data_IF_076322077251
#
_entry.id   IF_076322077251
#
_cell.length_a   1.000
_cell.length_b   1.000
_cell.length_c   1.000
_cell.angle_alpha   90.00
_cell.angle_beta   90.00
_cell.angle_gamma   90.00
#
_symmetry.space_group_name_H-M   'P 1'
#
loop_
_entity.id
_entity.type
_entity.pdbx_description
1 polymer ?
#
# COMPACT_ATOMS: atom_id res chain seq x y z
N UNK A 1 10.27 -4.57 13.54
CA UNK A 1 11.31 -5.50 13.04
C UNK A 1 11.18 -6.76 12.33
N UNK A 2 9.73 -6.63 11.40
CA UNK A 2 9.44 -8.09 10.97
C UNK A 2 8.78 -7.35 9.63
N UNK A 3 8.85 -6.23 9.02
CA UNK A 3 7.96 -5.20 8.37
C UNK A 3 8.63 -5.46 6.90
N UNK A 4 10.21 -5.24 6.51
CA UNK A 4 11.01 -5.15 4.92
C UNK A 4 10.27 -6.89 4.64
N UNK A 5 10.56 -7.93 5.27
CA UNK A 5 10.41 -9.66 4.78
C UNK A 5 9.31 -9.31 4.24
N UNK A 6 7.68 -9.02 5.10
CA UNK A 6 6.66 -9.45 5.06
C UNK A 6 6.13 -8.31 3.84
N UNK A 7 6.01 -7.01 3.78
CA UNK A 7 5.78 -5.90 2.81
C UNK A 7 6.37 -6.04 1.56
N UNK A 8 7.59 -5.65 1.55
CA UNK A 8 7.80 -6.19 -0.02
C UNK A 8 8.59 -7.55 -0.46
N UNK A 9 8.77 -8.14 0.22
CA UNK A 9 9.54 -9.14 -0.31
C UNK A 9 8.72 -10.79 0.15
N UNK A 10 7.18 -10.59 0.17
CA UNK A 10 6.36 -11.47 0.11
C UNK A 10 6.66 -11.70 -1.49
N UNK A 11 6.97 -13.07 -1.09
CA UNK A 11 7.49 -13.80 -2.42
C UNK A 11 6.77 -15.67 -2.71
N UNK A 12 5.41 -15.66 -2.65
CA UNK A 12 4.59 -16.47 -2.71
C UNK A 12 4.99 -16.90 -4.02
N UNK A 13 5.12 -17.87 -4.18
CA UNK A 13 5.30 -18.98 -5.85
C UNK A 13 4.11 -18.65 -6.69
N UNK A 14 3.18 -17.91 -6.03
CA UNK A 14 1.78 -17.70 -7.03
C UNK A 14 1.35 -16.29 -6.81
N UNK A 15 1.94 -15.51 -6.62
CA UNK A 15 1.64 -13.51 -6.18
C UNK A 15 1.95 -12.99 -7.47
N UNK A 16 2.58 -12.94 -8.23
CA UNK A 16 3.08 -12.63 -9.16
C UNK A 16 1.77 -12.86 -10.60
N UNK A 17 1.22 -14.10 -10.37
CA UNK A 17 -0.03 -14.82 -11.25
C UNK A 17 -1.54 -13.82 -10.36
N UNK A 18 -1.34 -13.19 -9.35
CA UNK A 18 -2.39 -12.35 -9.17
C UNK A 18 -2.44 -11.00 -9.96
N UNK A 19 -3.96 -11.11 -10.74
CA UNK A 19 -4.22 -9.62 -11.03
C UNK A 19 -4.01 -8.44 -9.83
N UNK A 20 -4.17 -8.56 -9.05
CA UNK A 20 -4.26 -7.56 -7.97
C UNK A 20 -2.44 -6.95 -8.06
N UNK A 21 -1.56 -7.83 -8.72
CA UNK A 21 -0.40 -7.51 -8.63
C UNK A 21 0.16 -6.88 -9.92
N UNK A 22 -0.46 -6.79 -11.11
CA UNK A 22 -0.14 -6.64 -12.35
C UNK A 22 1.22 -5.83 -12.52
N UNK A 23 1.07 -4.88 -11.85
CA UNK A 23 1.80 -3.65 -11.83
C UNK A 23 3.24 -3.72 -10.70
N UNK A 24 2.97 -5.06 -9.57
CA UNK A 24 3.67 -4.88 -8.65
C UNK A 24 5.51 -5.23 -8.61
N UNK A 25 5.34 -6.19 -10.39
CA UNK A 25 6.46 -6.46 -10.44
C UNK A 25 7.58 -5.48 -10.82
N UNK A 26 6.71 -4.65 -12.06
CA UNK A 26 7.28 -3.00 -12.67
C UNK A 26 7.59 -2.08 -11.93
N UNK A 27 6.50 -1.98 -10.60
CA UNK A 27 6.81 -0.91 -9.89
C UNK A 27 8.58 -1.37 -8.74
N UNK A 28 8.33 -2.77 -8.90
CA UNK A 28 9.58 -3.25 -7.90
C UNK A 28 11.04 -3.46 -8.22
N UNK A 29 10.80 -3.19 -9.79
CA UNK A 29 12.12 -3.55 -10.80
C UNK A 29 13.06 -2.95 -10.42
N UNK A 30 14.24 -3.65 -10.35
CA UNK A 30 15.43 -2.73 -9.93
C UNK A 30 15.74 -2.14 -8.60
N UNK A 31 14.45 -2.24 -7.60
CA UNK A 31 15.02 -2.17 -6.29
C UNK A 31 15.48 -3.20 -5.51
N UNK A 32 16.33 -2.86 -5.03
CA UNK A 32 17.34 -3.75 -3.98
C UNK A 32 16.96 -4.41 -2.60
N UNK A 33 16.01 -4.74 -2.53
CA UNK A 33 14.95 -4.58 -1.42
C UNK A 33 15.56 -5.72 -0.39
N UNK A 34 16.47 -6.82 -1.03
CA UNK A 34 17.44 -7.78 0.20
C UNK A 34 18.41 -6.46 0.86
N UNK A 35 18.88 -6.05 0.02
CA UNK A 35 20.18 -5.19 0.16
C UNK A 35 19.26 -4.20 1.51
N UNK A 36 18.46 -3.73 0.82
CA UNK A 36 18.30 -2.66 2.29
C UNK A 36 17.55 -3.17 3.41
N UNK A 37 16.80 -4.65 3.11
CA UNK A 37 16.19 -4.91 4.41
C UNK A 37 17.58 -5.36 5.29
N UNK A 38 18.85 -5.72 4.76
CA UNK A 38 20.13 -6.83 5.66
C UNK A 38 20.37 -5.41 6.60
N UNK A 39 20.67 -4.15 5.42
CA UNK A 39 21.51 -2.83 6.18
C UNK A 39 20.26 -2.95 7.29
N UNK A 40 18.64 -2.62 6.95
CA UNK A 40 17.91 -2.08 8.07
C UNK A 40 17.92 -2.86 9.75
N UNK A 41 18.06 -4.26 9.33
CA UNK A 41 18.14 -5.15 10.31
C UNK A 41 19.33 -4.89 11.13
N UNK A 42 20.76 -4.17 10.89
CA UNK A 42 21.82 -4.08 11.49
C UNK A 42 21.25 -3.51 13.27
N UNK A 43 21.83 -3.67 13.94
CA UNK A 43 21.95 -3.28 15.49
C UNK A 43 22.10 -1.46 15.67
N UNK A 44 22.81 -1.42 14.48
CA UNK A 44 23.57 0.30 14.34
C UNK A 44 23.89 0.72 13.06
N UNK A 45 22.67 0.70 12.37
CA UNK A 45 22.92 0.45 10.86
C UNK A 45 23.23 2.00 10.56
N UNK A 46 24.33 1.95 9.58
CA UNK A 46 24.85 3.05 9.20
C UNK A 46 24.02 4.14 8.69
N UNK A 47 23.82 5.30 8.97
CA UNK A 47 22.72 5.94 8.71
C UNK A 47 23.29 6.35 7.26
N UNK A 48 24.14 6.67 6.73
CA UNK A 48 24.36 7.50 5.59
C UNK A 48 23.72 5.87 4.34
N UNK A 49 24.14 4.85 4.91
CA UNK A 49 23.34 3.55 3.91
C UNK A 49 21.99 3.51 4.00
N UNK A 50 21.26 3.90 5.26
CA UNK A 50 19.98 4.41 5.03
C UNK A 50 19.92 5.48 4.22
N UNK A 51 19.93 6.26 4.16
CA UNK A 51 19.77 7.60 2.99
C UNK A 51 19.79 6.52 1.92
N UNK A 52 20.94 6.71 1.56
CA UNK A 52 21.12 6.10 0.08
C UNK A 52 19.90 4.97 -0.44
N UNK A 53 20.25 4.19 0.77
CA UNK A 53 18.75 3.13 0.03
C UNK A 53 17.55 3.82 -0.06
N UNK A 54 16.89 4.56 0.83
CA UNK A 54 15.46 5.49 0.63
C UNK A 54 15.83 6.46 -0.45
N UNK A 55 17.03 6.96 -0.53
CA UNK A 55 16.83 7.71 -2.11
C UNK A 55 17.16 6.91 -3.18
N UNK A 56 17.38 5.79 -3.19
CA UNK A 56 17.57 5.07 -4.39
C UNK A 56 16.04 4.38 -4.73
N UNK A 57 15.64 3.88 -3.42
CA UNK A 57 13.96 3.55 -3.18
C UNK A 57 13.14 4.47 -3.90
N UNK A 58 12.91 5.46 -3.47
CA UNK A 58 12.06 6.62 -3.67
C UNK A 58 12.55 7.17 -5.58
N UNK A 59 13.65 7.44 -5.43
CA UNK A 59 13.62 7.97 -6.89
C UNK A 59 13.60 7.11 -8.62
N UNK A 60 13.76 5.33 -8.11
CA UNK A 60 13.48 4.29 -8.76
C UNK A 60 11.98 3.69 -8.64
N UNK A 61 11.07 3.60 -7.51
CA UNK A 61 9.97 3.57 -7.87
C UNK A 61 8.81 4.69 -8.01
N UNK A 62 9.47 6.41 -8.60
CA UNK A 62 9.12 6.80 -9.16
C UNK A 62 9.14 7.19 -10.65
N UNK A 63 10.65 6.13 -11.24
CA UNK A 63 10.88 6.18 -12.54
C UNK A 63 10.13 4.57 -13.11
N UNK A 64 10.25 3.50 -12.52
CA UNK A 64 9.25 2.46 -12.80
C UNK A 64 7.05 2.99 -12.74
N UNK A 65 7.12 4.17 -11.68
CA UNK A 65 5.88 4.43 -11.93
C UNK A 65 5.37 5.14 -13.15
N UNK A 66 6.33 6.27 -13.36
CA UNK A 66 6.53 6.66 -14.85
C UNK A 66 6.11 6.09 -16.02
N UNK A 67 6.92 4.76 -16.25
CA UNK A 67 7.24 4.20 -17.23
C UNK A 67 5.47 3.46 -17.32
N UNK A 68 4.62 2.78 -15.97
CA UNK A 68 3.54 2.35 -15.98
C UNK A 68 2.44 3.62 -16.08
N UNK A 69 2.55 4.20 -15.97
CA UNK A 69 1.88 5.46 -16.57
C UNK A 69 1.46 6.15 -17.70
N UNK A 70 2.67 6.08 -18.38
CA UNK A 70 3.06 6.19 -19.60
C UNK A 70 2.22 5.11 -21.03
N UNK A 71 2.94 3.76 -20.49
CA UNK A 71 2.32 2.42 -20.90
C UNK A 71 1.24 2.39 -21.02
N UNK A 72 0.51 2.18 -19.59
CA UNK A 72 -1.05 1.33 -19.22
C UNK A 72 -1.85 2.70 -18.91
N UNK A 73 -1.82 3.62 -17.92
CA UNK A 73 -3.02 4.14 -17.31
C UNK A 73 -3.00 5.34 -18.01
N UNK A 74 -2.43 6.27 -18.28
CA UNK A 74 -3.12 7.34 -19.27
C UNK A 74 -4.41 6.77 -20.34
N UNK A 75 -3.85 5.89 -21.27
CA UNK A 75 -4.38 4.93 -22.20
C UNK A 75 -5.55 4.93 -22.13
N UNK A 76 -5.53 4.07 -20.63
CA UNK A 76 -7.07 3.68 -20.12
C UNK A 76 -7.85 4.02 -19.14
N UNK A 77 -7.55 5.38 -18.93
CA UNK A 77 -7.50 5.85 -17.35
C UNK A 77 -7.52 4.99 -16.56
N UNK A 78 -6.46 3.86 -16.04
CA UNK A 78 -6.75 2.80 -14.95
C UNK A 78 -6.19 3.68 -13.60
N UNK A 79 -7.75 3.84 -12.86
CA UNK A 79 -7.05 4.25 -11.62
C UNK A 79 -6.26 2.90 -10.69
N UNK A 80 -6.08 2.01 -10.96
CA UNK A 80 -5.53 1.21 -10.28
C UNK A 80 -4.29 1.40 -10.12
N UNK A 81 -3.23 2.13 -11.07
CA UNK A 81 -2.22 2.61 -10.97
C UNK A 81 -1.93 3.71 -9.78
N UNK A 82 -2.66 4.41 -9.84
CA UNK A 82 -2.77 5.48 -9.22
C UNK A 82 -3.50 5.06 -7.82
N UNK A 83 -4.23 3.91 -7.02
CA UNK A 83 -4.53 3.41 -5.91
C UNK A 83 -3.05 2.16 -5.34
N UNK A 84 -2.57 1.31 -6.68
CA UNK A 84 -1.38 0.90 -6.46
C UNK A 84 -0.54 1.36 -5.86
N UNK A 85 0.41 2.87 -6.64
CA UNK A 85 1.62 3.60 -6.31
C UNK A 85 1.14 4.28 -4.76
N UNK A 86 -0.09 5.00 -4.80
CA UNK A 86 0.21 5.80 -3.63
C UNK A 86 -0.24 4.55 -2.18
N UNK A 87 -0.33 3.21 -2.29
CA UNK A 87 -0.70 2.49 -1.31
C UNK A 87 1.36 1.81 -1.26
N UNK A 88 1.95 1.63 -2.44
CA UNK A 88 3.64 1.29 -2.11
C UNK A 88 4.11 2.72 -1.41
N UNK A 89 3.58 4.06 -1.82
CA UNK A 89 4.63 5.06 -1.20
C UNK A 89 4.00 4.91 0.27
N UNK A 90 3.01 4.29 0.84
CA UNK A 90 2.56 4.04 2.29
C UNK A 90 3.71 3.31 3.06
N UNK A 91 3.80 2.05 2.31
CA UNK A 91 4.93 1.14 2.69
C UNK A 91 6.38 1.78 2.79
N UNK A 92 6.76 2.96 1.80
CA UNK A 92 7.85 3.69 2.18
C UNK A 92 8.10 3.99 4.02
N UNK A 93 7.19 4.84 3.62
CA UNK A 93 6.61 5.62 5.14
C UNK A 93 6.69 4.54 6.31
N UNK A 94 6.20 3.64 5.85
CA UNK A 94 6.26 2.43 6.73
C UNK A 94 7.25 1.88 7.44
N UNK A 95 8.22 1.35 6.29
CA UNK A 95 8.98 1.10 6.87
C UNK A 95 10.39 1.95 7.29
N UNK A 96 10.50 3.14 6.45
CA UNK A 96 11.22 4.25 7.46
C UNK A 96 11.00 4.26 9.14
N UNK A 97 9.84 4.26 8.99
CA UNK A 97 9.11 4.50 10.90
C UNK A 97 9.52 3.14 11.63
N UNK A 98 9.33 2.74 10.90
CA UNK A 98 9.85 1.15 11.98
C UNK A 98 11.16 0.06 11.73
N UNK A 99 12.33 1.26 10.94
CA UNK A 99 13.54 0.55 11.17
C UNK A 99 13.89 1.24 12.77
N UNK A 100 15.42 0.75 12.58
CA UNK A 100 16.17 0.48 14.06
C UNK A 100 16.71 2.22 14.25
N UNK A 101 16.50 3.39 12.86
CA UNK A 101 16.88 4.87 13.23
C UNK A 101 16.03 5.30 14.11
N UNK A 102 16.79 5.86 14.83
CA UNK A 102 16.72 7.21 16.17
C UNK A 102 15.23 7.95 15.48
N UNK A 103 14.53 8.23 16.38
CA UNK A 103 13.27 9.35 15.97
C UNK A 103 13.44 10.78 14.99
N UNK A 104 14.20 11.53 15.22
CA UNK A 104 14.58 12.53 14.68
C UNK A 104 14.81 12.05 13.01
N UNK A 105 15.38 11.09 12.31
CA UNK A 105 16.35 10.65 11.12
C UNK A 105 14.93 9.60 10.89
N UNK A 106 14.29 9.05 11.73
CA UNK A 106 13.37 8.62 11.41
C UNK A 106 12.38 9.99 10.67
N UNK A 107 11.49 11.10 10.89
CA UNK A 107 10.81 11.89 10.40
C UNK A 107 11.47 12.51 9.24
N UNK A 108 13.08 12.98 9.55
CA UNK A 108 13.67 14.01 8.65
C UNK A 108 13.65 13.01 7.04
N UNK A 109 14.01 11.69 7.00
CA UNK A 109 13.64 10.93 5.81
C UNK A 109 12.14 10.66 5.65
N UNK A 110 10.94 10.50 6.28
CA UNK A 110 9.80 10.79 6.15
C UNK A 110 9.19 12.14 5.02
N UNK A 111 10.23 12.91 6.26
CA UNK A 111 9.38 14.17 5.03
C UNK A 111 10.18 14.38 4.27
N UNK A 112 11.66 14.26 4.26
CA UNK A 112 12.15 14.37 2.44
C UNK A 112 10.79 13.37 1.38
N UNK A 113 10.89 12.25 2.10
CA UNK A 113 10.09 11.29 0.93
C UNK A 113 8.97 11.64 0.69
N UNK A 114 8.22 12.55 1.24
CA UNK A 114 6.97 13.67 1.02
C UNK A 114 7.09 14.31 0.41
N UNK A 115 8.58 15.22 0.65
CA UNK A 115 8.85 16.17 -0.46
C UNK A 115 8.91 16.34 -1.96
N UNK A 116 9.86 15.31 -1.50
CA UNK A 116 10.19 14.69 -3.09
C UNK A 116 9.24 13.82 -4.04
N UNK A 117 8.00 12.98 -3.33
CA UNK A 117 7.05 12.82 -4.03
C UNK A 117 5.65 14.06 -4.57
N UNK A 118 5.51 14.69 -3.29
CA UNK A 118 4.68 15.54 -3.50
C UNK A 118 4.76 16.41 -4.79
N UNK A 119 6.38 17.00 -4.86
CA UNK A 119 6.07 17.83 -6.14
C UNK A 119 6.47 17.16 -7.42
N UNK A 120 6.66 15.75 -7.25
CA UNK A 120 5.83 15.02 -8.55
C UNK A 120 4.56 14.61 -8.90
N UNK A 121 4.13 14.09 -7.79
CA UNK A 121 2.51 14.56 -8.33
C UNK A 121 1.61 16.02 -8.34
N UNK A 122 2.38 16.99 -7.78
CA UNK A 122 1.64 18.17 -8.04
C UNK A 122 2.36 18.88 -8.96
N UNK A 123 3.74 18.94 -9.96
CA UNK A 123 4.16 19.40 -11.13
C UNK A 123 4.13 18.92 -12.29
N UNK A 124 3.86 17.39 -12.30
CA UNK A 124 4.97 16.77 -13.39
C UNK A 124 3.58 16.12 -14.42
N UNK A 125 2.33 15.91 -14.08
CA UNK A 125 1.42 14.68 -14.85
C UNK A 125 0.15 15.77 -15.35
N UNK A 126 -0.66 15.66 -16.67
CA UNK A 126 -1.80 15.78 -17.05
C UNK A 126 -2.52 15.08 -16.34
N UNK A 127 -1.68 13.49 -16.34
CA UNK A 127 -2.29 12.32 -15.40
C UNK A 127 -3.11 13.03 -13.91
N UNK A 128 -4.07 12.47 -13.87
CA UNK A 128 -4.64 12.92 -12.40
C UNK A 128 -4.65 12.48 -11.14
N UNK A 129 -3.64 11.72 -10.93
CA UNK A 129 -3.14 11.20 -10.06
C UNK A 129 -3.03 12.13 -8.74
N UNK A 130 -4.22 12.10 -7.95
CA UNK A 130 -3.84 13.04 -6.87
C UNK A 130 -3.85 11.92 -5.21
N UNK A 131 -3.15 12.21 -4.41
CA UNK A 131 -3.24 11.90 -3.42
C UNK A 131 -3.92 12.37 -2.26
N UNK A 132 -4.91 11.84 -1.49
CA UNK A 132 -5.83 12.34 -0.53
C UNK A 132 -4.50 12.90 0.32
N UNK A 133 -4.67 13.79 0.83
CA UNK A 133 -4.36 14.51 2.34
C UNK A 133 -5.34 14.42 3.37
N UNK A 134 -5.00 14.29 4.43
CA UNK A 134 -6.44 14.00 5.84
C UNK A 134 -5.97 12.73 7.02
N UNK A 135 -6.82 13.13 8.03
CA UNK A 135 -6.24 12.46 9.65
C UNK A 135 -6.38 11.00 9.07
N UNK A 136 -7.21 10.54 8.23
CA UNK A 136 -7.45 8.74 7.67
C UNK A 136 -7.00 8.31 6.33
N UNK A 137 -6.00 9.48 5.81
CA UNK A 137 -6.01 8.98 4.18
C UNK A 137 -5.18 7.96 4.03
N UNK A 138 -4.32 7.55 4.46
CA UNK A 138 -3.74 6.50 4.85
C UNK A 138 -4.45 5.14 4.71
N UNK A 139 -5.30 5.05 6.14
CA UNK A 139 -6.31 4.36 6.51
C UNK A 139 -6.98 3.80 5.07
N UNK A 140 -7.44 5.08 4.68
CA UNK A 140 -8.65 4.75 3.18
C UNK A 140 -7.84 4.29 2.47
N UNK A 141 -6.70 4.70 2.01
CA UNK A 141 -5.76 4.09 0.86
C UNK A 141 -5.50 2.80 1.03
N UNK A 142 -5.25 1.89 2.24
CA UNK A 142 -5.21 0.80 2.85
C UNK A 142 -6.60 -0.07 2.22
N UNK A 143 -7.69 0.05 3.14
CA UNK A 143 -9.15 -0.87 2.58
C UNK A 143 -9.34 -0.47 0.75
N UNK A 144 -9.05 0.63 0.63
CA UNK A 144 -9.28 0.99 -0.94
C UNK A 144 -8.27 -0.34 -1.60
N UNK A 145 -7.15 -0.15 -1.90
CA UNK A 145 -6.26 -1.77 -2.05
C UNK A 145 -6.87 -2.72 -1.84
N UNK A 146 -6.92 -3.22 -0.67
CA UNK A 146 -7.70 -4.05 -0.28
C UNK A 146 -9.07 -4.81 -0.87
N UNK A 147 -9.82 -3.88 -0.75
CA UNK A 147 -11.47 -4.36 -1.79
C UNK A 147 -10.69 -4.18 -3.11
N UNK A 148 -10.18 -3.53 -3.71
CA UNK A 148 -9.72 -3.78 -5.14
C UNK A 148 -8.50 -5.22 -5.06
N UNK A 149 -8.27 -5.24 -4.63
CA UNK A 149 -6.93 -6.71 -4.75
C UNK A 149 -8.52 -7.91 -4.33
N UNK A 150 -9.04 -8.16 -3.34
CA UNK A 150 -9.94 -9.28 -3.28
C UNK A 150 -10.79 -9.35 -4.48
N UNK A 151 -11.53 -8.24 -5.03
CA UNK A 151 -12.09 -8.51 -6.10
C UNK A 151 -11.42 -8.80 -7.68
N UNK A 152 -10.09 -8.14 -8.07
CA UNK A 152 -8.97 -8.27 -9.26
C UNK A 152 -8.76 -10.30 -8.81
N UNK A 153 -8.83 -10.45 -7.55
CA UNK A 153 -8.01 -12.09 -7.50
C UNK A 153 -8.98 -13.11 -7.52
N UNK A 154 -10.29 -12.43 -7.12
CA UNK A 154 -11.63 -13.69 -7.38
C UNK A 154 -11.96 -14.54 -8.13
N UNK A 155 -11.41 -14.43 -9.53
CA UNK A 155 -11.52 -15.21 -10.69
C UNK A 155 -10.70 -15.92 -11.25
N UNK A 156 -9.73 -16.07 -9.93
CA UNK A 156 -7.88 -16.97 -10.67
C UNK A 156 -8.58 -17.89 -10.52
N UNK A 157 -9.30 -18.86 -9.71
CA UNK A 157 -9.71 -19.71 -9.98
C UNK A 157 -8.84 -20.82 -9.06
N UNK A 158 -8.35 -20.88 -8.15
CA UNK A 158 -7.01 -21.45 -7.12
C UNK A 158 -7.91 -22.25 -6.53
N UNK A 159 -8.09 -23.35 -7.27
CA UNK A 159 -8.52 -24.64 -6.78
C UNK A 159 -8.75 -25.03 -4.98
N UNK A 160 -8.03 -24.60 -4.49
CA UNK A 160 -7.71 -24.74 -3.26
C UNK A 160 -7.96 -23.15 -2.35
N UNK A 161 -9.40 -23.17 -2.06
CA UNK A 161 -10.11 -21.84 -1.79
C UNK A 161 -10.00 -21.64 -0.03
N UNK A 162 -9.82 -22.55 0.17
CA UNK A 162 -8.95 -22.26 1.62
C UNK A 162 -7.42 -21.79 1.79
N UNK A 163 -7.05 -22.18 1.09
CA UNK A 163 -5.20 -21.85 1.28
C UNK A 163 -5.19 -20.25 0.54
N UNK A 164 -5.89 -19.75 -0.46
CA UNK A 164 -6.00 -19.04 -1.26
C UNK A 164 -6.74 -17.37 -0.23
N UNK A 165 -7.56 -18.28 0.97
CA UNK A 165 -8.20 -17.35 1.57
C UNK A 165 -7.17 -17.06 2.78
N UNK A 166 -6.20 -17.94 3.24
CA UNK A 166 -5.54 -17.99 4.25
C UNK A 166 -4.39 -17.36 3.81
N UNK A 167 -3.83 -17.42 2.50
CA UNK A 167 -2.93 -16.33 2.67
C UNK A 167 -3.36 -15.16 2.07
N UNK A 168 -4.42 -14.50 1.64
CA UNK A 168 -5.15 -13.51 1.58
C UNK A 168 -5.02 -12.65 2.50
N UNK A 169 -5.85 -13.83 3.62
CA UNK A 169 -5.54 -13.60 5.11
C UNK A 169 -4.51 -12.78 6.05
N UNK A 170 -3.21 -14.16 5.45
CA UNK A 170 -1.98 -13.77 5.90
C UNK A 170 -1.45 -12.55 5.72
N UNK A 171 -1.84 -12.14 4.04
CA UNK A 171 -1.05 -11.47 3.33
C UNK A 171 -1.49 -9.74 4.08
N UNK A 172 -2.68 -9.67 3.94
CA UNK A 172 -3.93 -8.62 4.83
C UNK A 172 -3.39 -8.41 6.21
N UNK A 173 -3.42 -9.37 6.94
CA UNK A 173 -2.85 -9.26 8.36
C UNK A 173 -1.62 -9.16 8.72
N UNK A 174 -0.74 -9.17 8.16
CA UNK A 174 0.83 -8.69 7.75
C UNK A 174 0.75 -7.29 7.13
N UNK A 175 0.41 -6.63 6.40
CA UNK A 175 0.00 -5.32 5.53
C UNK A 175 -0.84 -4.01 7.26
N UNK A 176 -1.77 -5.11 7.10
CA UNK A 176 -2.80 -4.04 8.61
C UNK A 176 -1.78 -3.91 9.72
N UNK A 177 -1.33 -5.15 10.52
CA UNK A 177 -0.25 -5.00 11.68
C UNK A 177 0.52 -3.93 11.10
N UNK A 178 1.15 -3.58 10.46
CA UNK A 178 2.43 -2.75 9.83
C UNK A 178 2.35 -0.95 9.13
N UNK A 179 1.26 -1.63 8.34
CA UNK A 179 1.16 -0.20 7.22
C UNK A 179 -0.22 0.61 7.59
N UNK A 180 -1.17 0.06 8.26
CA UNK A 180 -2.58 0.74 8.47
C UNK A 180 -2.80 0.76 10.23
N UNK A 181 -2.92 1.57 10.57
CA UNK A 181 -2.22 2.50 11.49
C UNK A 181 -3.26 1.78 12.72
N UNK A 182 -2.51 1.49 14.10
CA UNK A 182 -2.89 1.10 15.23
C UNK A 182 -4.07 1.42 16.07
N UNK A 183 -5.36 1.21 15.66
CA UNK A 183 -6.12 2.12 16.09
C UNK A 183 -7.09 0.83 16.42
N UNK A 184 -6.70 0.20 17.63
CA UNK A 184 -8.07 -0.92 17.85
C UNK A 184 -9.39 -0.53 18.02
N UNK A 185 -9.51 0.88 18.22
CA UNK A 185 -11.05 1.69 18.18
C UNK A 185 -11.42 2.21 17.02
N UNK A 186 -10.15 2.38 15.92
CA UNK A 186 -10.97 3.19 15.04
C UNK A 186 -11.81 2.24 14.15
N UNK A 187 -12.88 2.82 13.69
CA UNK A 187 -14.01 2.39 12.73
C UNK A 187 -14.24 2.58 11.37
N UNK A 188 -14.34 2.20 10.69
CA UNK A 188 -14.71 3.03 8.96
C UNK A 188 -16.47 2.72 8.59
N UNK A 189 -17.21 2.95 8.11
CA UNK A 189 -18.34 3.31 7.13
C UNK A 189 -17.71 3.55 6.23
N UNK A 190 -18.21 2.61 5.02
CA UNK A 190 -17.88 2.56 3.43
C UNK A 190 -19.71 2.47 2.65
N UNK A 191 -19.47 4.12 2.36
CA UNK A 191 -21.13 4.45 1.86
C UNK A 191 -21.01 3.94 0.03
N UNK A 192 -22.16 2.92 0.11
CA UNK A 192 -22.14 2.33 -1.06
C UNK A 192 -23.28 2.17 -1.92
N UNK A 193 -23.90 2.14 -3.20
CA UNK A 193 -25.16 2.62 -3.74
C UNK A 193 -26.08 2.27 -3.22
N UNK A 194 -26.12 0.61 -2.72
CA UNK A 194 -27.02 0.43 -1.99
C UNK A 194 -27.37 0.43 -0.61
N UNK A 195 -26.11 0.14 0.48
CA UNK A 195 -26.10 -0.01 1.65
C UNK A 195 -24.76 0.90 1.99
N UNK A 196 -25.04 1.22 3.36
CA UNK A 196 -23.71 1.57 4.42
C UNK A 196 -22.88 0.14 5.02
N UNK A 197 -21.78 -0.17 4.95
CA UNK A 197 -20.85 -1.11 5.72
C UNK A 197 -20.00 -0.40 6.67
N UNK A 198 -20.56 -1.05 7.70
CA UNK A 198 -19.73 -1.05 9.28
C UNK A 198 -18.84 -1.74 9.29
N UNK A 199 -17.55 -1.60 10.19
CA UNK A 199 -17.89 -1.96 11.18
C UNK A 199 -15.75 -1.47 11.72
N UNK A 200 -15.19 -2.22 12.69
CA UNK A 200 -14.07 -1.79 12.89
C UNK A 200 -12.99 -1.98 11.69
N UNK A 201 -11.75 -1.47 12.11
CA UNK A 201 -10.95 -1.35 10.45
C UNK A 201 -9.70 -2.69 11.33
N UNK A 202 -9.77 -2.44 11.83
CA UNK A 202 -8.57 -3.92 12.60
C UNK A 202 -9.24 -5.30 12.08
N UNK A 203 -10.42 -5.21 12.55
CA UNK A 203 -11.37 -6.88 12.90
C UNK A 203 -11.95 -6.53 11.17
N UNK A 204 -11.93 -5.76 10.27
CA UNK A 204 -12.80 -5.83 8.88
C UNK A 204 -11.89 -6.02 7.66
N UNK A 205 -11.08 -5.68 8.22
CA UNK A 205 -9.80 -5.14 6.97
C UNK A 205 -9.06 -7.21 7.13
N UNK A 206 -9.15 -8.32 7.83
CA UNK A 206 -9.10 -9.40 7.52
C UNK A 206 -10.38 -10.10 7.22
N UNK A 207 -11.28 -9.47 7.09
CA UNK A 207 -12.86 -10.16 6.56
C UNK A 207 -13.57 -9.15 6.00
N UNK A 208 -12.99 -8.93 5.04
CA UNK A 208 -13.64 -8.18 3.74
C UNK A 208 -14.33 -9.68 3.02
N UNK A 209 -15.49 -9.73 3.50
CA UNK A 209 -16.44 -10.57 2.80
C UNK A 209 -17.13 -9.66 1.18
N UNK A 210 -17.30 -10.79 0.35
CA UNK A 210 -18.01 -10.64 -1.12
C UNK A 210 -19.16 -9.46 -0.85
N UNK A 211 -19.54 -9.21 0.13
CA UNK A 211 -20.74 -8.06 0.67
C UNK A 211 -20.09 -6.43 0.78
N UNK A 212 -18.69 -6.47 0.72
CA UNK A 212 -17.95 -5.57 1.05
C UNK A 212 -17.37 -4.92 -0.57
N UNK A 213 -17.61 -6.24 -1.23
CA UNK A 213 -16.78 -5.65 -2.58
C UNK A 213 -18.48 -5.40 -3.55
N UNK A 214 -18.34 -5.26 -3.52
CA UNK A 214 -20.20 -5.38 -4.36
C UNK A 214 -20.09 -3.62 -4.53
N UNK A 215 -20.28 -3.32 -6.00
CA UNK A 215 -19.77 -1.94 -6.49
C UNK A 215 -18.82 -1.15 -6.17
N UNK A 216 -17.17 -2.26 -5.87
CA UNK A 216 -15.99 -1.94 -5.66
C UNK A 216 -15.59 -0.55 -6.38
N UNK A 217 -15.78 -0.88 -7.60
CA UNK A 217 -15.39 0.44 -8.94
C UNK A 217 -15.82 1.40 -8.43
N UNK A 218 -16.60 1.90 -7.77
CA UNK A 218 -17.31 3.15 -7.23
C UNK A 218 -16.58 3.27 -5.82
N UNK A 219 -15.74 2.49 -5.14
CA UNK A 219 -15.28 2.79 -4.10
C UNK A 219 -14.38 3.38 -4.16
N UNK A 220 -14.53 5.11 -3.63
CA UNK A 220 -13.02 5.91 -3.76
C UNK A 220 -12.57 6.22 -1.92
N UNK A 221 -11.90 7.06 -1.62
CA UNK A 221 -11.49 7.38 -0.54
C UNK A 221 -12.36 8.39 0.58
N UNK A 222 -13.41 9.23 -0.68
CA UNK A 222 -14.31 9.76 -0.45
C UNK A 222 -15.66 9.77 0.39
N UNK A 223 -15.85 8.01 -0.45
CA UNK A 223 -16.75 7.15 0.48
C UNK A 223 -16.51 6.65 1.44
N UNK A 224 -15.50 6.69 2.37
CA UNK A 224 -15.20 6.33 3.41
C UNK A 224 -15.03 7.31 4.65
N UNK A 225 -15.88 6.99 5.90
CA UNK A 225 -16.08 7.98 6.94
C UNK A 225 -14.99 7.10 8.03
N UNK A 226 -14.20 7.87 8.29
CA UNK A 226 -13.15 6.73 9.68
C UNK A 226 -13.57 7.61 10.78
N UNK A 227 -13.82 7.11 12.17
CA UNK A 227 -13.64 7.74 13.48
C UNK A 227 -13.47 6.67 14.32
N UNK A 228 -13.04 7.23 15.39
CA UNK A 228 -13.03 6.61 16.54
C UNK A 228 -13.88 6.57 17.65
N UNK A 229 -14.25 5.55 17.91
CA UNK A 229 -15.08 5.00 19.07
C UNK A 229 -14.46 5.29 20.04
N UNK A 230 -14.97 5.97 20.72
CA UNK A 230 -14.72 6.55 22.35
C UNK A 230 -14.67 5.09 23.32
#
# INVERSE_FOLDING_TARGET
MYIIHNVILFKDCYEYKLPSNLYKQQLLKHLYLESMKNDFELPNPYETIFFEHVDSLKANLYINYRAIVNEYCEKNQDFKCCRDINYFFNLIIAIIKTSKLNKIHQNDMVNDVNEYWKNKFEKYTDFKCKREKGVYSKEKRCILKQVYDIREDKDIGVSDTMKSNNNLKKKLGKIINYDCSYYDNLSVIINRSTNNVTGKYKKNLLIFNDNYCADYNKINPSAMILYIIP
#
